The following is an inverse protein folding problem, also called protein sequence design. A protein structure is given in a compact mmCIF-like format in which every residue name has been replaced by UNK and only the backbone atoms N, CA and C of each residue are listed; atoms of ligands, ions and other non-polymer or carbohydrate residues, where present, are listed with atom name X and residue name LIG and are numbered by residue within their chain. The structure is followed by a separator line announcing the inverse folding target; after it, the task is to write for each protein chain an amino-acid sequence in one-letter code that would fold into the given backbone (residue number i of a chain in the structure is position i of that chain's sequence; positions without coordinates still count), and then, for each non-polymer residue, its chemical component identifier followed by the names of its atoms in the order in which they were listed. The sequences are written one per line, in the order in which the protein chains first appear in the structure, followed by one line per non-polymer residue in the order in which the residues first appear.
data_IF_875353792693
#
_entry.id   IF_875353792693
#
_cell.length_a   1.000
_cell.length_b   1.000
_cell.length_c   1.000
_cell.angle_alpha   90.00
_cell.angle_beta   90.00
_cell.angle_gamma   90.00
#
_symmetry.space_group_name_H-M   'P 1'
#
loop_
_entity.id
_entity.type
_entity.pdbx_description
1 polymer ?
#
# COMPACT_ATOMS: atom_id res chain seq x y z
N UNK A 1 -2.66 63.22 -16.14
CA UNK A 1 -3.04 61.99 -15.67
C UNK A 1 -3.38 61.15 -16.25
N UNK A 2 -2.31 60.16 -16.20
CA UNK A 2 -2.12 58.68 -17.44
C UNK A 2 -3.25 58.07 -16.30
N UNK A 3 -4.14 57.51 -17.38
CA UNK A 3 -4.75 55.94 -16.48
C UNK A 3 -4.05 54.82 -16.26
N UNK A 4 -4.52 54.04 -15.67
CA UNK A 4 -3.74 52.51 -15.23
C UNK A 4 -4.97 51.74 -15.83
N UNK A 5 -5.58 51.44 -16.94
CA UNK A 5 -5.76 50.11 -17.03
C UNK A 5 -5.59 48.71 -16.52
N UNK A 6 -5.59 48.98 -15.56
CA UNK A 6 -5.30 47.29 -15.06
C UNK A 6 -6.52 45.93 -16.13
N UNK A 7 -5.69 45.43 -16.44
CA UNK A 7 -6.39 44.56 -17.14
C UNK A 7 -6.84 42.93 -16.10
N UNK A 8 -8.14 43.57 -16.46
CA UNK A 8 -8.56 41.90 -15.39
C UNK A 8 -8.83 40.80 -16.33
N UNK A 9 -8.52 40.89 -17.25
CA UNK A 9 -8.82 39.42 -18.18
C UNK A 9 -7.41 38.71 -17.97
N UNK A 10 -6.15 38.68 -17.27
CA UNK A 10 -5.13 37.79 -17.21
C UNK A 10 -5.26 37.11 -16.07
N UNK A 11 -5.73 37.31 -14.82
CA UNK A 11 -5.65 36.72 -13.53
C UNK A 11 -6.72 35.68 -13.61
N UNK A 12 -7.64 35.19 -14.32
CA UNK A 12 -8.46 33.85 -14.72
C UNK A 12 -7.65 32.58 -14.83
N UNK A 13 -6.92 32.92 -15.95
CA UNK A 13 -6.16 31.70 -16.80
C UNK A 13 -5.38 31.07 -15.88
N UNK A 14 -4.31 32.47 -15.38
CA UNK A 14 -2.79 32.18 -14.11
C UNK A 14 -3.82 30.91 -13.07
N UNK A 15 -4.68 31.81 -12.85
CA UNK A 15 -5.18 30.92 -11.51
C UNK A 15 -5.61 29.20 -12.04
N UNK A 16 -6.47 28.82 -13.31
CA UNK A 16 -6.87 27.81 -13.80
C UNK A 16 -5.77 27.06 -14.32
N UNK A 17 -4.71 27.43 -14.65
CA UNK A 17 -3.52 26.80 -15.12
C UNK A 17 -2.62 26.07 -14.00
N UNK A 18 -2.78 26.98 -12.92
CA UNK A 18 -1.71 26.91 -11.33
C UNK A 18 -2.96 25.83 -11.01
N UNK A 19 -3.85 25.61 -10.75
CA UNK A 19 -4.82 24.94 -10.32
C UNK A 19 -4.49 23.11 -11.01
N UNK A 20 -4.50 23.25 -12.27
CA UNK A 20 -4.70 22.23 -13.31
C UNK A 20 -2.92 21.36 -12.89
N UNK A 21 -2.04 22.69 -12.66
CA UNK A 21 -0.32 22.07 -12.71
C UNK A 21 -0.10 21.56 -11.28
N UNK A 22 -1.06 21.98 -10.32
CA UNK A 22 -0.76 21.42 -8.94
C UNK A 22 -1.46 19.95 -8.68
N UNK A 23 -2.72 19.86 -9.72
CA UNK A 23 -4.02 18.84 -9.54
C UNK A 23 -2.66 17.29 -10.17
N UNK A 24 -2.06 17.59 -11.44
CA UNK A 24 -1.52 16.23 -11.79
C UNK A 24 -0.20 16.10 -11.42
N UNK A 25 0.43 16.68 -10.58
CA UNK A 25 1.47 16.57 -9.86
C UNK A 25 1.01 15.66 -8.49
N UNK A 26 0.18 16.09 -7.99
CA UNK A 26 -0.43 14.82 -6.61
C UNK A 26 -1.06 13.60 -6.86
N UNK A 27 -1.57 13.44 -8.19
CA UNK A 27 -1.96 12.47 -8.57
C UNK A 27 -1.03 10.99 -8.51
N UNK A 28 -0.19 10.84 -8.81
CA UNK A 28 0.76 9.46 -8.69
C UNK A 28 0.49 9.28 -7.48
N UNK A 29 1.04 10.56 -6.31
CA UNK A 29 0.70 10.14 -4.60
C UNK A 29 -0.19 9.51 -4.48
N UNK A 30 -1.80 10.50 -4.75
CA UNK A 30 -2.81 10.38 -4.48
C UNK A 30 -3.28 8.14 -4.50
N UNK A 31 -2.85 8.10 -5.84
CA UNK A 31 -3.01 6.33 -6.18
C UNK A 31 -2.21 5.53 -5.80
N UNK A 32 -0.77 6.09 -4.85
CA UNK A 32 -0.36 5.49 -4.09
C UNK A 32 -0.97 4.99 -2.74
N UNK A 33 -1.40 5.76 -2.59
CA UNK A 33 -2.14 5.86 -1.08
C UNK A 33 -3.17 5.27 -1.19
N UNK A 34 -4.17 5.05 -2.34
CA UNK A 34 -5.27 4.52 -2.51
C UNK A 34 -4.95 2.98 -2.77
N UNK A 35 -4.10 2.79 -2.54
CA UNK A 35 -3.51 1.37 -2.61
C UNK A 35 -2.62 0.70 -1.02
N UNK A 36 -1.49 1.59 -1.07
CA UNK A 36 -1.00 1.64 0.27
C UNK A 36 -1.79 1.68 1.78
N UNK A 37 -2.95 2.22 1.67
CA UNK A 37 -4.13 2.33 2.81
C UNK A 37 -5.22 1.03 2.93
N UNK A 38 -5.45 0.91 1.81
CA UNK A 38 -6.45 -0.24 2.15
C UNK A 38 -5.45 -1.90 2.48
N UNK A 39 -4.44 -1.84 1.64
CA UNK A 39 -3.70 -3.06 1.78
C UNK A 39 -2.71 -2.92 3.34
N UNK A 40 -1.91 -2.19 3.34
CA UNK A 40 -1.67 -1.72 4.82
C UNK A 40 -2.30 -1.96 5.87
N UNK A 41 -3.48 -1.83 6.06
CA UNK A 41 -4.55 -1.81 6.67
C UNK A 41 -4.79 -3.57 6.99
N UNK A 42 -4.71 -3.76 6.27
CA UNK A 42 -5.23 -5.77 6.11
C UNK A 42 -3.40 -5.95 6.40
N UNK A 43 -2.36 -5.84 5.72
CA UNK A 43 -1.91 -6.66 5.96
C UNK A 43 -0.63 -6.58 7.08
N UNK A 44 -0.96 -4.99 7.81
CA UNK A 44 0.10 -4.55 8.80
C UNK A 44 -0.35 -5.44 9.80
N UNK A 45 -1.62 -5.41 10.43
CA UNK A 45 -1.69 -6.11 11.44
C UNK A 45 -2.22 -7.83 11.40
N UNK A 46 -1.63 -8.52 10.28
CA UNK A 46 -1.63 -9.55 9.45
C UNK A 46 -0.25 -9.90 10.37
N UNK A 47 1.09 -9.22 9.40
CA UNK A 47 2.82 -9.28 10.03
C UNK A 47 2.76 -9.11 11.09
N UNK A 48 2.01 -8.43 12.18
CA UNK A 48 2.16 -8.24 13.47
C UNK A 48 1.98 -9.40 14.37
N UNK A 49 0.54 -9.92 14.01
CA UNK A 49 0.42 -11.05 14.53
C UNK A 49 1.45 -12.20 14.41
N UNK A 50 1.35 -12.63 12.89
CA UNK A 50 2.72 -13.38 12.76
C UNK A 50 3.87 -13.09 13.23
N UNK A 51 4.64 -12.26 13.61
CA UNK A 51 6.06 -11.95 14.25
C UNK A 51 5.34 -12.29 15.84
N UNK A 52 4.13 -11.97 16.33
CA UNK A 52 3.92 -12.74 17.52
C UNK A 52 4.27 -14.09 17.92
N UNK A 53 3.57 -14.41 16.79
CA UNK A 53 3.04 -16.17 16.84
C UNK A 53 4.47 -16.95 16.99
N UNK A 54 5.01 -16.68 15.86
CA UNK A 54 6.37 -16.93 15.54
C UNK A 54 7.57 -17.06 16.43
N UNK A 55 7.66 -15.69 17.28
CA UNK A 55 8.37 -15.44 18.07
C UNK A 55 8.38 -16.56 19.35
N UNK A 56 6.51 -16.40 19.67
CA UNK A 56 6.46 -17.59 20.95
C UNK A 56 7.18 -18.93 20.18
N UNK A 57 7.03 -19.45 18.86
CA UNK A 57 7.38 -20.72 18.34
C UNK A 57 8.77 -20.70 18.92
N UNK A 58 9.67 -20.02 17.95
CA UNK A 58 11.03 -19.63 17.96
C UNK A 58 11.57 -20.06 19.38
N UNK A 59 10.53 -19.19 21.04
CA UNK A 59 11.23 -19.66 22.84
C UNK A 59 10.74 -21.05 22.63
N UNK A 60 9.95 -21.90 21.96
CA UNK A 60 9.64 -23.04 22.52
C UNK A 60 10.01 -23.91 21.48
N UNK A 61 11.66 -23.50 21.02
CA UNK A 61 12.47 -24.44 20.12
C UNK A 61 12.02 -24.90 18.37
N UNK A 62 11.44 -24.16 17.97
CA UNK A 62 10.77 -24.75 16.77
C UNK A 62 11.95 -24.24 15.97
N UNK A 63 12.45 -24.78 15.54
CA UNK A 63 13.47 -24.58 14.21
C UNK A 63 12.35 -24.21 13.03
N UNK A 64 11.52 -24.61 12.64
CA UNK A 64 10.43 -23.95 11.58
C UNK A 64 9.80 -22.71 11.40
N UNK A 65 9.23 -22.41 12.80
CA UNK A 65 9.00 -21.20 12.82
C UNK A 65 9.82 -19.79 12.02
N UNK A 66 11.44 -20.36 12.28
CA UNK A 66 12.14 -19.14 11.65
C UNK A 66 11.83 -18.84 10.45
N UNK A 67 11.03 -20.19 9.96
CA UNK A 67 10.98 -19.92 7.87
C UNK A 67 9.96 -19.35 7.67
N UNK A 68 8.72 -19.49 8.51
CA UNK A 68 7.54 -19.18 8.48
C UNK A 68 7.52 -17.28 8.90
N UNK A 69 8.28 -16.72 9.72
CA UNK A 69 8.61 -15.96 10.31
C UNK A 69 9.60 -14.65 9.19
N UNK A 70 10.53 -15.39 8.39
CA UNK A 70 10.77 -15.12 6.88
C UNK A 70 10.32 -14.83 5.54
N UNK A 71 9.42 -16.31 5.35
CA UNK A 71 8.31 -15.67 4.33
C UNK A 71 6.96 -14.58 4.78
N UNK A 72 6.19 -14.55 5.98
CA UNK A 72 5.27 -13.94 5.79
C UNK A 72 5.15 -12.90 6.85
N UNK A 73 6.30 -13.00 7.85
CA UNK A 73 6.58 -11.26 8.96
C UNK A 73 7.54 -10.36 8.09
N UNK A 74 8.45 -10.49 7.99
CA UNK A 74 9.62 -9.43 7.35
C UNK A 74 9.47 -9.28 5.92
N UNK A 75 9.06 -9.85 5.06
CA UNK A 75 8.48 -8.95 4.00
C UNK A 75 7.31 -7.70 4.11
N UNK A 76 6.18 -7.67 5.05
CA UNK A 76 5.70 -6.43 5.08
C UNK A 76 6.38 -5.91 5.71
N UNK A 77 7.29 -5.92 7.12
CA UNK A 77 8.11 -5.14 7.92
C UNK A 77 8.89 -4.38 6.85
N UNK A 78 8.97 -4.33 6.04
CA UNK A 78 10.85 -3.99 5.24
C UNK A 78 10.12 -3.59 4.13
N UNK A 79 9.00 -3.88 3.17
CA UNK A 79 7.97 -3.19 2.28
C UNK A 79 7.12 -2.15 2.38
N UNK A 80 6.62 -1.93 3.49
CA UNK A 80 5.61 -0.79 3.76
C UNK A 80 6.61 0.44 4.26
N UNK A 81 8.07 0.73 4.94
CA UNK A 81 8.78 1.48 4.95
C UNK A 81 9.38 1.67 3.82
N UNK A 82 9.51 1.31 2.73
CA UNK A 82 10.07 1.51 1.58
C UNK A 82 9.17 2.06 0.74
N UNK A 83 7.95 1.41 0.82
CA UNK A 83 7.03 2.16 -0.14
C UNK A 83 6.28 3.66 0.72
N UNK A 84 6.76 3.85 1.67
CA UNK A 84 6.70 5.32 2.67
C UNK A 84 7.72 5.92 2.06
N UNK A 85 8.70 5.41 2.02
CA UNK A 85 9.95 5.95 1.57
C UNK A 85 9.77 6.74 -0.24
N UNK A 86 9.58 5.97 -1.09
CA UNK A 86 9.16 5.79 -2.19
C UNK A 86 7.81 7.09 -2.44
N UNK A 87 6.93 7.20 -1.77
CA UNK A 87 5.91 8.13 -1.43
C UNK A 87 6.89 9.28 -0.77
N UNK A 88 7.45 9.19 -0.60
CA UNK A 88 7.99 10.59 0.18
C UNK A 88 8.92 11.55 -1.31
N UNK A 89 9.24 10.45 -1.44
CA UNK A 89 10.38 11.08 -3.17
C UNK A 89 9.63 11.19 -4.17
N UNK A 90 8.53 10.30 -4.12
CA UNK A 90 7.00 10.70 -5.34
C UNK A 90 6.93 11.98 -5.30
N UNK A 91 6.44 12.85 -3.91
CA UNK A 91 6.03 13.99 -3.61
C UNK A 91 7.20 14.78 -3.90
N UNK A 92 8.50 15.01 -3.86
CA UNK A 92 9.40 15.86 -3.81
C UNK A 92 10.19 15.26 -5.29
N UNK A 93 9.70 14.86 -6.42
CA UNK A 93 10.46 14.13 -7.41
C UNK A 93 10.31 15.49 -8.44
N UNK A 94 11.14 16.30 -8.95
CA UNK A 94 11.46 17.13 -9.87
C UNK A 94 10.64 17.61 -11.16
N UNK A 95 10.65 15.73 -11.80
CA UNK A 95 9.70 15.66 -12.92
C UNK A 95 8.54 14.89 -12.45
N UNK A 96 7.55 14.79 -13.24
CA UNK A 96 6.55 14.26 -13.42
C UNK A 96 6.47 12.41 -13.94
N UNK A 97 7.40 12.21 -14.77
CA UNK A 97 7.61 11.12 -15.02
C UNK A 97 8.10 10.52 -13.83
N UNK A 98 9.47 10.91 -12.87
CA UNK A 98 9.81 10.70 -11.66
C UNK A 98 8.74 10.24 -10.65
N UNK A 99 8.00 11.31 -10.50
CA UNK A 99 6.88 10.96 -9.42
C UNK A 99 6.30 9.71 -9.88
N UNK A 100 5.65 9.67 -11.20
CA UNK A 100 4.77 8.13 -11.50
C UNK A 100 5.98 6.87 -11.28
N UNK A 101 7.07 6.83 -12.06
CA UNK A 101 7.93 5.80 -12.00
C UNK A 101 8.11 5.35 -10.23
N UNK A 102 8.42 6.11 -9.29
CA UNK A 102 8.43 6.19 -8.20
C UNK A 102 7.15 6.20 -7.34
N UNK A 103 6.02 6.20 -7.80
CA UNK A 103 4.71 5.91 -6.85
C UNK A 103 4.04 4.18 -7.83
N UNK A 104 4.77 3.86 -8.96
CA UNK A 104 4.52 2.69 -9.64
C UNK A 104 5.26 1.61 -9.04
N UNK A 105 6.88 2.04 -8.67
CA UNK A 105 7.64 1.42 -7.66
C UNK A 105 7.06 1.25 -6.25
N UNK A 106 6.61 2.12 -5.72
CA UNK A 106 5.98 2.02 -4.54
C UNK A 106 4.97 0.71 -4.61
N UNK A 107 3.78 0.59 -5.65
CA UNK A 107 2.78 -0.24 -5.65
C UNK A 107 3.50 -1.43 -5.98
N UNK A 108 4.22 -1.96 -6.98
CA UNK A 108 4.98 -3.03 -7.29
C UNK A 108 5.45 -3.37 -5.96
N UNK A 109 5.95 -2.88 -4.78
CA UNK A 109 6.74 -3.25 -3.47
C UNK A 109 5.71 -3.61 -2.84
N UNK A 110 4.65 -2.91 -2.91
CA UNK A 110 3.48 -3.10 -1.91
C UNK A 110 2.66 -4.65 -1.73
N UNK A 111 2.74 -4.80 -3.47
CA UNK A 111 1.55 -5.67 -4.12
C UNK A 111 2.78 -6.59 -4.24
N UNK A 112 3.96 -6.57 -4.04
CA UNK A 112 5.20 -7.94 -3.61
C UNK A 112 5.16 -8.17 -2.76
N UNK A 113 5.28 -7.75 -1.92
CA UNK A 113 5.26 -7.54 0.05
C UNK A 113 3.85 -8.35 0.83
N UNK A 114 2.85 -7.99 -0.12
CA UNK A 114 1.22 -8.37 0.10
C UNK A 114 1.22 -9.42 -0.46
N UNK A 115 1.56 -10.39 -1.42
CA UNK A 115 0.86 -11.92 -2.16
C UNK A 115 0.61 -12.55 -1.32
N UNK A 116 1.97 -12.89 -0.53
CA UNK A 116 1.83 -14.19 0.03
C UNK A 116 1.19 -14.43 1.28
N UNK A 117 1.27 -12.58 2.66
CA UNK A 117 -0.39 -13.17 3.26
C UNK A 117 -2.12 -13.25 2.98
N UNK A 118 -1.79 -11.97 1.49
CA UNK A 118 -3.09 -12.34 1.13
C UNK A 118 -3.90 -13.68 0.61
N UNK A 119 -2.81 -14.26 -0.15
CA UNK A 119 -2.95 -15.71 -1.06
C UNK A 119 -3.30 -16.78 0.40
N UNK A 120 -2.32 -16.45 1.50
CA UNK A 120 -2.50 -17.48 2.52
C UNK A 120 -4.00 -17.06 3.62
N UNK A 121 -4.41 -15.91 3.36
CA UNK A 121 -5.39 -15.94 4.35
C UNK A 121 -6.47 -16.05 3.10
N UNK A 122 -6.18 -15.80 2.28
CA UNK A 122 -7.33 -16.06 1.10
C UNK A 122 -7.74 -17.51 1.15
N UNK A 123 -6.53 -18.11 0.97
CA UNK A 123 -7.08 -19.77 1.07
C UNK A 123 -7.88 -20.14 2.02
N UNK A 124 -7.11 -20.26 3.05
CA UNK A 124 -7.51 -20.27 4.76
C UNK A 124 -9.10 -20.28 4.49
N UNK A 125 -9.63 -18.91 4.59
CA UNK A 125 -10.66 -18.40 4.39
C UNK A 125 -11.87 -19.33 3.74
N UNK A 126 -11.26 -19.70 2.01
CA UNK A 126 -12.24 -20.56 0.76
C UNK A 126 -12.13 -21.93 1.32
N UNK A 127 -11.28 -22.56 2.10
CA UNK A 127 -11.20 -23.75 3.00
C UNK A 127 -12.03 -23.47 3.72
N UNK A 128 -11.94 -22.88 5.23
CA UNK A 128 -13.04 -22.68 5.96
C UNK A 128 -14.60 -22.55 5.51
N UNK A 129 -14.47 -21.63 4.42
CA UNK A 129 -15.97 -21.34 3.71
C UNK A 129 -16.71 -22.58 2.95
N UNK A 130 -15.92 -23.48 2.23
CA UNK A 130 -16.16 -24.55 1.81
C UNK A 130 -16.80 -25.94 2.74
N UNK A 131 -15.70 -25.88 4.05
CA UNK A 131 -15.90 -27.10 5.09
C UNK A 131 -17.28 -26.72 6.17
N UNK A 132 -17.79 -25.33 5.82
CA UNK A 132 -19.31 -24.39 6.59
C UNK A 132 -19.99 -25.01 5.22
N UNK A 133 -20.17 -25.10 3.97
CA UNK A 133 -21.05 -25.44 3.19
C UNK A 133 -21.85 -26.32 3.23
N UNK A 134 -22.93 -27.28 2.64
CA UNK A 134 -23.91 -27.88 3.36
C UNK A 134 -23.27 -29.05 2.30
N UNK A 135 -22.88 -30.03 3.09
CA UNK A 135 -22.05 -31.29 2.59
C UNK A 135 -20.26 -31.35 2.89
N UNK A 136 -19.83 -29.85 3.47
CA UNK A 136 -18.73 -29.96 3.76
C UNK A 136 -18.84 -30.22 5.31
N UNK A 137 -17.69 -31.06 5.84
CA UNK A 137 -17.22 -31.50 7.26
C UNK A 137 -17.29 -30.53 8.62
N UNK A 138 -17.40 -29.48 8.48
CA UNK A 138 -17.97 -28.35 9.50
C UNK A 138 -19.54 -28.60 9.30
N UNK A 139 -20.42 -29.26 8.41
CA UNK A 139 -21.73 -28.24 8.57
C UNK A 139 -22.85 -28.84 9.62
N UNK A 140 -22.95 -27.62 10.87
CA UNK A 140 -24.18 -27.81 11.78
C UNK A 140 -25.68 -27.65 11.06
N UNK A 141 -26.34 -27.82 10.62
CA UNK A 141 -28.19 -27.78 10.14
C UNK A 141 -28.36 -26.59 11.12
#
# INVERSE_FOLDING_TARGET
MRGVRVRAGTMSADLETGARRSFGLRLPAALLACVAVPVGLITLPWAVFVIVVFVGQISQGDDGAWSGLMAMGLPPLIGYPAAAVLWSHSRRAATRRRAWVLALLGVIAIVAVSFLPVFALGYGFYDEWRETQPGGRGYHP
#
